data_IF_492728835697
#
_entry.id   IF_492728835697
#
_cell.length_a   1.000
_cell.length_b   1.000
_cell.length_c   1.000
_cell.angle_alpha   90.00
_cell.angle_beta   90.00
_cell.angle_gamma   90.00
#
_symmetry.space_group_name_H-M   'P 1'
#
loop_
_entity.id
_entity.type
_entity.pdbx_description
1 polymer ?
#
# COMPACT_ATOMS: atom_id res chain seq x y z
N UNK A 1 1.08 22.25 -3.29
CA UNK A 1 0.04 21.14 -4.12
C UNK A 1 1.10 20.22 -4.65
N UNK A 2 1.58 20.84 -5.59
CA UNK A 2 2.81 19.67 -6.35
C UNK A 2 3.64 19.26 -5.93
N UNK A 3 4.34 19.43 -4.93
CA UNK A 3 5.24 19.42 -4.07
C UNK A 3 4.75 18.03 -2.90
N UNK A 4 3.51 18.26 -2.30
CA UNK A 4 2.76 17.11 -1.66
C UNK A 4 2.22 15.73 -2.19
N UNK A 5 1.88 16.36 -3.70
CA UNK A 5 1.37 15.22 -4.24
C UNK A 5 2.69 14.33 -4.69
N UNK A 6 3.57 14.91 -4.81
CA UNK A 6 5.52 14.03 -4.86
C UNK A 6 5.81 13.62 -3.72
N UNK A 7 5.45 14.20 -3.33
CA UNK A 7 5.69 13.38 -1.48
C UNK A 7 4.60 12.23 -0.97
N UNK A 8 3.48 11.91 -1.45
CA UNK A 8 2.78 10.93 -1.55
C UNK A 8 3.06 9.86 -2.31
N UNK A 9 3.52 10.37 -3.56
CA UNK A 9 3.99 9.29 -4.26
C UNK A 9 5.21 9.22 -4.54
N UNK A 10 6.19 9.80 -3.75
CA UNK A 10 7.57 8.92 -3.59
C UNK A 10 7.51 8.13 -1.89
N UNK A 11 6.49 8.36 -0.89
CA UNK A 11 6.16 7.42 0.01
C UNK A 11 5.21 6.02 -0.26
N UNK A 12 4.46 6.78 -1.72
CA UNK A 12 3.96 5.20 -2.35
C UNK A 12 4.68 4.23 -2.84
N UNK A 13 5.91 5.06 -3.31
CA UNK A 13 6.88 4.23 -4.42
C UNK A 13 7.48 3.19 -2.94
N UNK A 14 8.33 3.79 -1.87
CA UNK A 14 9.02 3.69 -0.78
C UNK A 14 8.32 2.39 0.02
N UNK A 15 7.11 2.29 0.54
CA UNK A 15 6.02 1.46 0.57
C UNK A 15 5.99 0.17 0.07
N UNK A 16 5.85 0.56 -1.84
CA UNK A 16 5.71 -0.37 -2.94
C UNK A 16 7.17 -1.47 -2.76
N UNK A 17 8.31 -0.97 -2.30
CA UNK A 17 9.75 -1.46 -2.24
C UNK A 17 9.79 -2.20 -0.79
N UNK A 18 8.97 -1.95 -0.22
CA UNK A 18 9.26 -2.61 1.14
C UNK A 18 8.44 -3.62 1.30
N UNK A 19 6.96 -3.92 0.47
CA UNK A 19 6.22 -4.67 0.26
C UNK A 19 6.16 -5.30 -0.66
N UNK A 20 6.74 -5.25 -1.69
CA UNK A 20 6.86 -6.50 -3.17
C UNK A 20 8.62 -7.05 -3.00
N UNK A 21 9.31 -6.64 -1.94
CA UNK A 21 10.68 -7.20 -1.64
C UNK A 21 10.22 -8.98 -0.88
N UNK A 22 10.61 -9.60 -1.20
CA UNK A 22 10.60 -10.82 -0.94
C UNK A 22 9.86 -11.82 -1.38
N UNK A 23 8.55 -10.99 -2.13
CA UNK A 23 7.78 -11.79 -3.39
C UNK A 23 7.88 -11.58 -4.75
N UNK A 24 6.67 -12.61 -5.05
CA UNK A 24 6.91 -12.30 -6.90
C UNK A 24 6.83 -11.27 -7.44
N UNK A 25 6.24 -10.24 -7.05
CA UNK A 25 6.18 -9.17 -7.61
C UNK A 25 7.77 -8.66 -7.49
N UNK A 26 8.43 -8.78 -6.68
CA UNK A 26 9.59 -7.95 -6.56
C UNK A 26 10.43 -7.59 -7.98
N UNK A 27 10.34 -8.91 -8.69
CA UNK A 27 11.28 -8.89 -10.04
C UNK A 27 11.21 -7.97 -10.93
N UNK A 28 9.68 -7.90 -11.19
CA UNK A 28 8.58 -6.44 -12.05
C UNK A 28 9.20 -5.18 -11.51
N UNK A 29 8.70 -5.19 -9.96
CA UNK A 29 9.05 -3.71 -9.58
C UNK A 29 10.58 -3.14 -9.60
N UNK A 30 11.54 -3.96 -9.59
CA UNK A 30 12.98 -3.84 -9.36
C UNK A 30 13.55 -3.34 -11.03
N UNK A 31 12.76 -3.84 -11.95
CA UNK A 31 13.43 -3.81 -13.24
C UNK A 31 13.28 -2.70 -13.71
N UNK A 32 11.36 -2.34 -13.45
CA UNK A 32 10.96 -1.22 -13.55
C UNK A 32 11.34 0.41 -12.56
N UNK A 33 12.02 -0.11 -11.52
CA UNK A 33 12.22 1.08 -10.69
C UNK A 33 13.59 1.24 -11.06
N UNK A 34 14.72 0.60 -11.64
CA UNK A 34 15.84 0.58 -12.15
C UNK A 34 16.06 2.06 -13.46
N UNK A 35 15.03 0.76 -14.51
CA UNK A 35 14.94 1.81 -15.40
C UNK A 35 13.92 3.18 -15.43
N UNK A 36 13.18 3.20 -14.33
CA UNK A 36 12.61 4.96 -14.28
C UNK A 36 14.04 5.57 -13.69
N UNK A 37 14.62 5.15 -12.69
CA UNK A 37 15.61 5.86 -12.08
C UNK A 37 16.63 6.17 -13.12
N UNK A 38 17.39 4.76 -13.98
CA UNK A 38 18.43 5.06 -15.03
C UNK A 38 17.82 6.03 -16.43
N UNK A 39 16.42 6.46 -16.17
CA UNK A 39 16.18 7.88 -17.24
C UNK A 39 17.04 7.07 -18.65
N UNK A 40 17.10 5.89 -19.14
CA UNK A 40 17.85 5.78 -20.34
C UNK A 40 19.73 5.93 -20.02
N UNK A 41 19.99 5.96 -19.11
CA UNK A 41 21.79 5.23 -18.84
C UNK A 41 21.93 3.80 -17.99
N UNK A 42 22.20 3.33 -18.80
CA UNK A 42 22.86 1.91 -18.28
C UNK A 42 23.28 2.07 -16.82
N UNK A 43 24.46 2.83 -17.00
CA UNK A 43 24.86 3.25 -15.54
C UNK A 43 24.64 3.30 -14.45
N UNK A 44 23.62 4.12 -15.03
CA UNK A 44 22.67 4.66 -13.55
C UNK A 44 21.29 3.23 -13.05
N UNK A 45 20.98 2.67 -13.98
CA UNK A 45 20.14 1.37 -14.37
C UNK A 45 20.73 0.54 -13.66
N UNK A 46 21.72 0.01 -13.76
CA UNK A 46 23.16 -0.65 -13.25
C UNK A 46 22.86 -0.62 -11.59
N UNK A 47 23.30 0.87 -11.37
CA UNK A 47 23.58 0.94 -9.65
C UNK A 47 22.35 0.87 -9.20
N UNK A 48 21.27 1.15 -9.46
CA UNK A 48 19.93 1.47 -9.00
C UNK A 48 19.52 -0.29 -8.08
N UNK A 49 19.82 -1.12 -10.04
CA UNK A 49 19.39 -2.29 -9.69
C UNK A 49 20.28 -3.33 -8.37
N UNK A 50 21.19 -3.14 -8.50
CA UNK A 50 22.49 -3.81 -7.01
C UNK A 50 21.92 -2.83 -6.53
N UNK A 51 21.42 -1.97 -5.90
CA UNK A 51 21.06 -1.28 -4.21
C UNK A 51 19.68 -1.51 -4.08
N UNK A 52 18.52 -1.99 -5.04
CA UNK A 52 17.02 -2.51 -4.38
C UNK A 52 17.51 -4.18 -4.47
N UNK A 53 18.06 -4.87 -5.45
CA UNK A 53 18.59 -6.17 -5.30
C UNK A 53 19.23 -6.55 -3.56
N UNK A 54 20.21 -5.52 -3.12
CA UNK A 54 20.60 -5.47 -2.29
C UNK A 54 19.54 -5.50 -0.59
N UNK A 55 18.57 -4.25 -1.11
CA UNK A 55 17.21 -4.34 -0.10
C UNK A 55 16.54 -5.20 -0.30
N UNK A 56 16.29 -6.23 -1.52
CA UNK A 56 15.64 -7.40 -1.42
C UNK A 56 16.25 -8.69 -0.84
N UNK A 57 17.61 -8.88 -0.72
CA UNK A 57 18.10 -9.81 0.03
C UNK A 57 17.73 -9.92 1.42
N UNK A 58 18.41 -8.44 2.02
CA UNK A 58 18.26 -8.41 3.29
C UNK A 58 17.07 -8.28 3.69
N UNK A 59 15.55 -7.69 2.92
CA UNK A 59 14.56 -8.02 3.13
C UNK A 59 13.95 -9.07 3.53
N UNK A 60 14.74 -9.72 2.54
CA UNK A 60 14.08 -12.12 2.40
C UNK A 60 14.79 -12.59 3.70
N UNK A 61 16.31 -12.02 3.91
CA UNK A 61 17.01 -13.05 5.35
C UNK A 61 16.70 -12.47 6.79
N UNK A 62 15.91 -11.35 6.37
CA UNK A 62 15.84 -10.48 8.32
C UNK A 62 14.75 -11.36 9.16
N UNK A 63 15.31 -11.86 10.47
CA UNK A 63 14.46 -12.94 11.24
C UNK A 63 13.30 -11.70 11.53
N UNK A 64 12.16 -12.26 11.71
CA UNK A 64 10.58 -12.25 11.98
C UNK A 64 10.34 -10.68 13.11
N UNK A 65 11.11 -11.07 14.08
CA UNK A 65 11.38 -9.92 14.65
C UNK A 65 11.83 -8.62 14.30
N UNK A 66 12.90 -8.53 13.61
CA UNK A 66 13.31 -7.37 13.07
C UNK A 66 12.54 -6.62 12.02
N UNK A 67 12.11 -7.50 10.80
CA UNK A 67 11.62 -7.51 9.63
C UNK A 67 10.79 -6.28 9.45
N UNK A 68 10.00 -5.76 10.49
CA UNK A 68 9.36 -4.48 10.72
C UNK A 68 9.64 -3.17 10.57
N UNK A 69 11.14 -3.13 11.01
CA UNK A 69 11.84 -2.07 11.72
C UNK A 69 12.66 -1.91 10.06
N UNK A 70 13.40 -3.15 9.86
CA UNK A 70 14.27 -3.27 8.71
C UNK A 70 13.07 -2.55 7.08
N UNK A 71 11.86 -2.90 7.07
CA UNK A 71 11.05 -2.40 6.14
C UNK A 71 10.91 -0.95 6.19
N UNK A 72 10.42 -0.35 7.45
CA UNK A 72 10.34 0.56 7.55
C UNK A 72 11.25 1.55 7.19
N UNK A 73 12.39 1.16 7.75
CA UNK A 73 13.67 1.79 7.51
C UNK A 73 14.30 1.92 5.74
N UNK A 74 14.26 0.50 5.00
CA UNK A 74 13.87 0.43 3.73
C UNK A 74 12.67 1.55 3.30
N UNK A 75 11.81 1.09 3.38
CA UNK A 75 10.56 2.43 3.32
C UNK A 75 11.14 3.72 2.60
N UNK A 76 11.90 4.52 3.80
CA UNK A 76 12.35 5.86 3.95
C UNK A 76 13.08 6.26 3.17
N UNK A 77 14.16 5.13 3.19
CA UNK A 77 15.16 5.18 2.36
C UNK A 77 15.08 5.07 0.87
N UNK A 78 13.72 4.22 0.55
CA UNK A 78 13.33 4.48 -1.19
C UNK A 78 13.01 5.77 -1.41
N UNK A 79 11.94 5.95 -0.17
CA UNK A 79 10.96 7.17 -0.85
C UNK A 79 11.62 8.81 -0.21
N UNK A 80 12.52 8.70 0.56
CA UNK A 80 13.42 9.98 0.22
C UNK A 80 14.61 10.13 -1.36
N UNK A 81 14.76 8.84 -1.60
CA UNK A 81 15.75 8.40 -3.04
C UNK A 81 14.84 8.89 -4.10
N UNK A 82 13.34 8.66 -4.31
CA UNK A 82 12.39 8.67 -5.20
C UNK A 82 12.14 10.49 -5.20
N UNK A 83 11.72 10.68 -3.88
CA UNK A 83 11.90 12.59 -4.12
C UNK A 83 12.53 13.14 -4.39
N UNK A 84 14.51 12.59 -4.05
CA UNK A 84 15.64 13.48 -4.61
C UNK A 84 15.55 13.84 -5.90
N UNK A 85 15.34 12.02 -6.73
CA UNK A 85 14.88 12.53 -8.25
C UNK A 85 13.82 13.13 -8.67
N UNK A 86 12.77 13.49 -7.75
CA UNK A 86 11.79 14.25 -8.60
C UNK A 86 12.19 15.29 -8.48
N UNK A 87 12.61 16.13 -7.55
CA UNK A 87 13.21 17.23 -6.80
C UNK A 87 14.22 17.67 -7.71
N UNK A 88 15.32 17.48 -8.23
CA UNK A 88 16.54 17.14 -8.89
C UNK A 88 16.09 17.86 -10.33
N UNK A 89 14.79 17.26 -10.75
CA UNK A 89 14.59 17.56 -11.94
C UNK A 89 14.19 18.93 -12.50
N UNK A 90 15.16 19.75 -12.90
CA UNK A 90 14.64 21.24 -13.24
C UNK A 90 13.41 21.54 -13.83
N UNK A 91 13.41 20.76 -14.81
CA UNK A 91 11.99 21.07 -15.82
C UNK A 91 11.00 20.13 -15.33
N UNK A 92 9.47 21.25 -15.30
CA UNK A 92 8.15 20.52 -14.96
C UNK A 92 7.47 19.62 -15.27
N UNK A 93 7.77 19.59 -16.86
CA UNK A 93 7.34 18.64 -17.73
C UNK A 93 7.95 17.78 -17.42
N UNK A 94 9.36 17.61 -17.77
CA UNK A 94 10.33 16.33 -17.39
C UNK A 94 10.09 15.65 -15.68
N UNK A 95 9.60 16.22 -14.72
CA UNK A 95 9.03 15.95 -13.35
C UNK A 95 7.51 15.25 -13.52
N UNK A 96 6.71 15.96 -14.04
CA UNK A 96 5.67 15.41 -14.48
C UNK A 96 5.66 14.12 -15.28
N UNK A 97 6.28 13.84 -16.28
CA UNK A 97 6.51 12.71 -16.77
C UNK A 97 7.24 11.64 -15.91
N UNK A 98 8.13 11.78 -15.32
CA UNK A 98 8.99 11.51 -14.46
C UNK A 98 7.63 10.78 -13.32
N UNK A 99 6.88 11.52 -12.86
CA UNK A 99 6.10 11.18 -11.44
C UNK A 99 4.66 10.31 -12.27
N UNK A 100 4.59 10.40 -13.47
CA UNK A 100 3.69 9.88 -14.46
C UNK A 100 4.24 8.40 -14.53
N UNK A 101 5.03 8.49 -14.99
CA UNK A 101 5.88 7.01 -15.18
C UNK A 101 5.86 5.65 -13.53
N UNK A 102 6.14 6.52 -12.71
CA UNK A 102 5.94 5.86 -11.40
C UNK A 102 4.20 5.76 -11.46
N UNK A 103 3.34 6.30 -11.54
CA UNK A 103 2.38 5.55 -11.11
C UNK A 103 1.79 4.65 -11.79
N UNK A 104 2.72 4.75 -12.90
CA UNK A 104 2.00 3.57 -13.92
C UNK A 104 3.11 2.62 -13.64
N UNK A 105 3.77 2.02 -13.09
CA UNK A 105 4.51 1.42 -12.32
C UNK A 105 4.53 0.82 -11.17
N UNK A 106 3.87 1.47 -10.30
CA UNK A 106 2.66 1.50 -9.09
C UNK A 106 1.47 0.35 -9.23
N UNK A 107 1.29 0.91 -10.32
CA UNK A 107 -0.54 0.94 -10.64
C UNK A 107 -0.78 -1.00 -11.50
N UNK A 108 0.74 -1.41 -12.12
CA UNK A 108 1.08 -2.54 -12.54
C UNK A 108 1.25 -4.00 -11.52
N UNK A 109 1.44 -3.47 -10.10
CA UNK A 109 1.57 -4.65 -8.88
C UNK A 109 0.68 -4.90 -8.88
N UNK A 110 0.39 -6.32 -8.45
CA UNK A 110 -0.67 -6.36 -8.04
C UNK A 110 -1.24 -6.08 -6.73
N UNK A 111 -2.46 -5.01 -6.68
CA UNK A 111 -2.61 -4.30 -5.89
C UNK A 111 -2.38 -5.10 -4.80
N UNK A 112 -1.86 -4.43 -3.71
CA UNK A 112 -1.65 -4.60 -1.92
C UNK A 112 -3.29 -4.01 -1.87
N UNK A 113 -3.95 -5.03 -2.15
CA UNK A 113 -5.64 -4.45 -1.85
C UNK A 113 -5.38 -4.19 -0.53
N UNK A 114 -5.29 -3.23 0.33
CA UNK A 114 -5.49 -2.43 1.37
C UNK A 114 -4.49 -1.38 1.31
N UNK A 115 -3.34 -0.60 0.93
CA UNK A 115 -3.23 0.76 0.90
C UNK A 115 -4.65 1.70 -0.12
N UNK A 116 -5.51 1.77 0.73
CA UNK A 116 -6.51 2.73 -0.25
C UNK A 116 -5.80 3.81 0.76
N UNK A 117 -5.67 5.15 -0.16
CA UNK A 117 -5.31 6.06 0.36
C UNK A 117 -5.38 7.14 1.41
N UNK A 118 -5.11 7.04 2.35
CA UNK A 118 -5.66 8.06 3.44
C UNK A 118 -4.28 8.96 3.53
N UNK A 119 -4.43 9.82 2.53
CA UNK A 119 -4.00 11.05 3.41
C UNK A 119 -3.67 11.16 4.44
N UNK A 120 -2.65 11.84 4.88
CA UNK A 120 -2.23 11.80 6.53
C UNK A 120 -2.89 10.98 7.41
N UNK A 121 -2.17 9.44 6.76
CA UNK A 121 -1.37 8.35 8.46
C UNK A 121 -3.48 7.60 9.16
N UNK A 122 -4.33 7.66 7.92
CA UNK A 122 -5.41 6.85 8.42
C UNK A 122 -5.08 5.64 7.54
N UNK A 123 -5.99 4.58 8.25
CA UNK A 123 -5.61 3.11 7.58
C UNK A 123 -7.72 2.63 7.10
N UNK A 124 -7.45 2.32 6.07
CA UNK A 124 -8.81 2.11 5.28
C UNK A 124 -8.73 0.87 4.47
N UNK A 125 -9.64 -0.02 5.22
CA UNK A 125 -9.77 -1.43 4.88
C UNK A 125 -10.93 -1.97 4.23
N UNK A 126 -11.43 -2.37 3.49
CA UNK A 126 -12.31 -2.57 2.50
C UNK A 126 -13.31 -4.24 2.76
N UNK A 127 -12.34 -4.58 3.91
CA UNK A 127 -12.49 -6.00 4.26
C UNK A 127 -12.57 -6.06 5.76
N UNK A 128 -12.49 -7.54 6.24
CA UNK A 128 -12.45 -7.64 7.89
C UNK A 128 -10.97 -7.56 8.64
N UNK A 129 -10.97 -6.57 9.13
CA UNK A 129 -9.28 -6.71 9.89
C UNK A 129 -9.87 -7.60 11.74
N UNK A 130 -8.79 -8.45 10.70
CA UNK A 130 -8.62 -9.17 11.94
C UNK A 130 -7.19 -9.10 12.70
N UNK A 131 -7.18 -8.80 14.06
CA UNK A 131 -5.47 -8.06 14.81
C UNK A 131 -5.98 -9.74 15.65
N UNK A 132 -4.83 -10.62 15.62
CA UNK A 132 -5.01 -11.50 16.64
C UNK A 132 -3.45 -11.38 17.41
N UNK A 133 -3.75 -11.45 18.39
CA UNK A 133 -1.85 -11.64 19.64
C UNK A 133 -2.29 -13.21 19.91
N UNK A 134 -1.39 -13.72 19.70
CA UNK A 134 -0.59 -15.01 20.02
C UNK A 134 0.12 -14.85 21.40
N UNK A 135 -0.71 -15.58 22.47
CA UNK A 135 -0.22 -15.39 23.70
C UNK A 135 -1.53 -14.70 24.81
N UNK A 136 -1.17 -15.82 26.17
CA UNK A 136 -2.54 -16.06 27.34
C UNK A 136 -1.39 -14.10 27.73
N UNK A 137 -2.98 -13.74 27.73
CA UNK A 137 -2.77 -12.49 28.31
C UNK A 137 -2.59 -11.07 27.55
N UNK A 138 -2.47 -11.22 26.30
CA UNK A 138 -1.92 -9.67 26.01
C UNK A 138 -2.63 -9.03 25.16
N UNK A 139 -2.94 -7.68 25.90
CA UNK A 139 -3.95 -6.85 25.02
C UNK A 139 -3.28 -6.06 23.99
N UNK A 140 -3.25 -6.33 22.90
CA UNK A 140 -2.30 -5.59 21.57
C UNK A 140 -3.71 -3.95 21.19
N UNK A 141 -3.09 -2.91 22.56
CA UNK A 141 -3.22 -1.59 22.15
C UNK A 141 -2.43 -0.74 21.36
N UNK A 142 -2.52 -0.63 20.12
CA UNK A 142 -2.68 0.51 18.97
C UNK A 142 -2.93 1.88 19.37
N UNK A 143 -2.05 2.99 19.67
CA UNK A 143 -2.61 4.49 20.02
C UNK A 143 -2.46 4.47 18.71
N UNK A 144 -3.45 4.95 18.27
CA UNK A 144 -3.93 6.08 17.17
C UNK A 144 -3.61 7.02 17.68
N UNK A 145 -2.91 8.17 17.26
CA UNK A 145 -2.80 9.07 17.31
C UNK A 145 -3.79 10.11 16.23
N UNK A 146 -5.01 10.40 15.95
CA UNK A 146 -5.73 10.99 15.36
C UNK A 146 -7.05 10.91 15.45
N UNK A 147 -8.06 11.47 15.18
CA UNK A 147 -9.58 11.10 15.19
C UNK A 147 -10.26 10.13 14.58
N UNK A 148 -10.94 9.18 15.47
CA UNK A 148 -11.90 8.17 14.68
C UNK A 148 -12.98 8.67 14.46
N UNK A 149 -13.12 8.25 13.28
CA UNK A 149 -14.36 8.09 12.50
C UNK A 149 -14.84 7.42 12.62
N UNK A 150 -16.36 6.95 13.26
CA UNK A 150 -17.33 5.63 13.37
C UNK A 150 -18.20 6.07 12.30
N UNK A 151 -18.28 5.31 10.77
CA UNK A 151 -19.71 5.53 10.42
C UNK A 151 -20.81 4.44 10.51
N UNK A 152 -21.78 4.76 10.90
CA UNK A 152 -22.46 3.62 11.23
C UNK A 152 -23.03 3.13 9.64
N UNK A 153 -23.04 1.67 9.75
CA UNK A 153 -23.86 1.17 8.56
C UNK A 153 -25.09 1.21 8.08
N UNK A 154 -25.47 1.71 6.65
CA UNK A 154 -27.19 2.02 7.01
C UNK A 154 -27.71 0.71 6.88
N UNK A 155 -29.21 0.57 7.61
CA UNK A 155 -29.79 -0.19 7.28
C UNK A 155 -29.78 -0.88 5.61
N UNK A 156 -29.03 -2.31 5.90
CA UNK A 156 -29.39 -3.58 4.88
C UNK A 156 -31.18 -3.44 4.84
N UNK A 157 -31.71 -3.47 3.49
CA UNK A 157 -32.98 -3.58 3.38
C UNK A 157 -32.97 -4.84 3.49
N UNK A 158 -33.51 -5.61 3.78
CA UNK A 158 -33.68 -7.19 4.33
C UNK A 158 -34.78 -7.25 2.76
N UNK A 159 -34.57 -8.27 2.08
CA UNK A 159 -35.08 -8.60 1.05
C UNK A 159 -36.26 -9.86 2.00
N UNK A 160 -37.60 -8.85 1.89
CA UNK A 160 -39.06 -9.40 2.43
C UNK A 160 -39.30 -10.51 1.08
N UNK A 161 -38.88 -11.83 1.19
CA UNK A 161 -39.53 -12.53 0.41
C UNK A 161 -41.51 -12.54 -0.04
N UNK A 162 -41.66 -13.23 -1.11
CA UNK A 162 -42.90 -12.71 -1.24
C UNK A 162 -43.84 -14.06 -0.38
N UNK A 163 -44.77 -12.92 -0.07
CA UNK A 163 -46.14 -13.57 1.05
C UNK A 163 -46.74 -14.81 0.29
N UNK A 164 -46.78 -15.26 0.44
CA UNK A 164 -47.94 -17.23 0.28
C UNK A 164 -48.80 -16.94 0.69
N UNK A 165 -49.86 -16.88 0.95
CA UNK A 165 -51.34 -16.80 0.80
C UNK A 165 -52.11 -17.62 2.55
N UNK A 166 -52.32 -16.99 3.17
CA UNK A 166 -53.09 -18.01 4.58
C UNK A 166 -53.92 -19.40 4.00
N UNK A 167 -54.33 -20.51 4.53
CA UNK A 167 -55.89 -21.15 4.28
C UNK A 167 -56.42 -20.59 5.10
N UNK A 168 -58.18 -20.91 4.42
CA UNK A 168 -59.58 -20.77 5.29
C UNK A 168 -59.42 -21.11 6.50
N UNK A 169 -59.94 -20.06 7.68
CA UNK A 169 -60.55 -20.97 9.12
C UNK A 169 -61.69 -21.80 9.13
N UNK A 170 -61.75 -23.33 9.48
CA UNK A 170 -62.52 -23.96 9.74
C UNK A 170 -63.08 -24.03 11.37
N UNK A 171 -64.02 -23.27 11.35
CA UNK A 171 -65.19 -23.87 12.67
C UNK A 171 -66.33 -22.38 12.77
N UNK A 172 -67.27 -22.76 11.51
CA UNK A 172 -68.45 -22.32 12.55
C UNK A 172 -69.58 -23.63 13.08
N UNK A 173 -69.47 -23.38 14.36
CA UNK A 173 -70.73 -24.32 14.78
C UNK A 173 -72.04 -23.49 15.27
#
# INVERSE_FOLDING_TARGET
MLDEALAALAASGGAAVATAAGTDAWTGLRAGLARWFGRGSERRETAVLQRLDQTGAELAEVEPAQAETLRSAYRAIWQTRIMDLLEDLEDDAERARAASGLRELLARLPAAQSQVSADHGAVAVGGDLNVTSDGDGSVAAAVIRGDVHVGRPGPAVAAEGPDLPTPPDASQG
#
